data_IF_362203228505
#
_entry.id   IF_362203228505
#
_cell.length_a   1.000
_cell.length_b   1.000
_cell.length_c   1.000
_cell.angle_alpha   90.00
_cell.angle_beta   90.00
_cell.angle_gamma   90.00
#
_symmetry.space_group_name_H-M   'P 1'
#
loop_
_entity.id
_entity.type
_entity.pdbx_description
1 polymer ?
#
# COMPACT_ATOMS: atom_id res chain seq x y z
N UNK A 1 15.67 16.60 -11.61
CA UNK A 1 16.39 15.32 -12.57
C UNK A 1 15.12 14.35 -12.61
N UNK A 2 14.62 14.33 -13.76
CA UNK A 2 13.55 13.40 -13.98
C UNK A 2 13.83 12.49 -14.99
N UNK A 3 14.33 11.71 -14.17
CA UNK A 3 14.50 10.17 -15.01
C UNK A 3 13.28 9.03 -15.08
N UNK A 4 12.65 9.60 -15.95
CA UNK A 4 11.79 8.65 -16.46
C UNK A 4 12.89 7.66 -17.13
N UNK A 5 13.15 6.86 -16.10
CA UNK A 5 14.21 6.12 -17.32
C UNK A 5 13.16 4.63 -18.41
N UNK A 6 13.63 5.32 -19.67
CA UNK A 6 13.85 4.55 -20.63
C UNK A 6 12.94 2.97 -20.55
N UNK A 7 11.70 3.04 -21.03
CA UNK A 7 11.03 2.35 -21.58
C UNK A 7 10.97 2.44 -23.40
N UNK A 8 12.18 2.04 -23.85
CA UNK A 8 12.09 2.03 -25.37
C UNK A 8 13.37 1.45 -25.79
N UNK A 9 14.03 0.07 -25.69
CA UNK A 9 15.15 0.29 -26.77
C UNK A 9 15.24 -1.68 -26.64
N UNK A 10 13.97 -2.45 -27.47
CA UNK A 10 14.38 -3.71 -27.98
C UNK A 10 13.44 -5.05 -27.42
N UNK A 11 12.45 -5.16 -28.19
CA UNK A 11 11.50 -6.20 -28.21
C UNK A 11 11.00 -6.96 -27.06
N UNK A 12 10.07 -5.84 -26.33
CA UNK A 12 9.59 -6.70 -25.42
C UNK A 12 8.17 -6.04 -24.71
N UNK A 13 7.47 -5.63 -25.63
CA UNK A 13 6.03 -4.83 -25.22
C UNK A 13 4.82 -6.00 -24.82
N UNK A 14 5.29 -7.42 -24.57
CA UNK A 14 4.73 -8.36 -24.18
C UNK A 14 3.79 -8.42 -22.50
N UNK A 15 3.98 -8.25 -21.43
CA UNK A 15 3.94 -8.55 -20.40
C UNK A 15 4.42 -6.78 -19.46
N UNK A 16 4.31 -6.06 -19.29
CA UNK A 16 4.68 -5.07 -18.52
C UNK A 16 3.84 -4.91 -17.12
N UNK A 17 2.85 -4.66 -17.15
CA UNK A 17 1.68 -4.91 -16.38
C UNK A 17 1.59 -5.87 -15.78
N UNK A 18 1.74 -7.13 -15.91
CA UNK A 18 1.59 -8.25 -15.04
C UNK A 18 2.66 -9.01 -14.11
N UNK A 19 4.12 -8.12 -14.63
CA UNK A 19 4.96 -8.59 -14.19
C UNK A 19 4.96 -7.44 -13.20
N UNK A 20 4.30 -6.06 -13.26
CA UNK A 20 4.45 -5.33 -12.11
C UNK A 20 3.29 -5.38 -11.11
N UNK A 21 2.46 -6.15 -11.24
CA UNK A 21 1.23 -6.39 -10.55
C UNK A 21 1.81 -7.74 -9.81
N UNK A 22 2.52 -8.82 -10.51
CA UNK A 22 3.67 -9.83 -9.33
C UNK A 22 4.30 -8.97 -8.36
N UNK A 23 4.97 -8.15 -8.63
CA UNK A 23 5.73 -7.92 -7.94
C UNK A 23 5.41 -7.06 -6.95
N UNK A 24 4.17 -6.37 -7.05
CA UNK A 24 3.05 -5.47 -5.77
C UNK A 24 2.75 -6.33 -5.10
N UNK A 25 2.30 -7.79 -5.76
CA UNK A 25 1.71 -9.00 -4.56
C UNK A 25 3.06 -9.30 -3.75
N UNK A 26 4.15 -9.52 -4.49
CA UNK A 26 5.15 -9.70 -3.28
C UNK A 26 5.51 -8.96 -2.30
N UNK A 27 5.87 -8.05 -2.77
CA UNK A 27 6.12 -6.40 -1.72
C UNK A 27 4.17 -6.41 -1.22
N UNK A 28 3.03 -6.60 -1.08
CA UNK A 28 2.34 -6.24 -0.19
C UNK A 28 1.85 -7.56 0.99
N UNK A 29 2.95 -9.38 0.63
CA UNK A 29 2.54 -9.87 1.13
C UNK A 29 3.55 -9.54 2.28
N UNK A 30 4.85 -9.08 1.98
CA UNK A 30 5.80 -8.65 2.96
C UNK A 30 5.70 -7.27 4.42
N UNK A 31 4.32 -6.26 4.34
CA UNK A 31 4.19 -5.42 5.00
C UNK A 31 3.58 -5.95 6.13
N UNK A 32 4.41 -5.65 7.07
CA UNK A 32 4.15 -6.59 8.44
C UNK A 32 3.12 -5.45 9.47
N UNK A 33 3.86 -3.92 9.18
CA UNK A 33 3.19 -2.90 10.02
C UNK A 33 1.44 -2.69 9.92
N UNK A 34 1.00 -3.01 8.11
CA UNK A 34 -0.18 -3.15 8.12
C UNK A 34 -1.04 -4.68 7.43
N UNK A 35 -0.98 -5.71 8.04
CA UNK A 35 -1.15 -7.18 7.76
C UNK A 35 -2.34 -7.31 7.15
N UNK A 36 -3.17 -6.87 7.56
CA UNK A 36 -4.58 -6.84 7.09
C UNK A 36 -5.10 -6.41 5.94
N UNK A 37 -4.30 -5.38 5.76
CA UNK A 37 -5.07 -4.30 4.54
C UNK A 37 -4.05 -4.95 3.26
N UNK A 38 -2.87 -4.67 3.88
CA UNK A 38 -1.69 -5.58 2.77
C UNK A 38 -2.18 -7.14 2.32
N UNK A 39 -2.26 -7.93 2.87
CA UNK A 39 -2.97 -9.02 2.68
C UNK A 39 -4.12 -8.58 1.73
N UNK A 40 -5.52 -8.18 1.84
CA UNK A 40 -6.12 -7.98 1.27
C UNK A 40 -5.95 -7.46 -0.16
N UNK A 41 -5.03 -6.52 -0.41
CA UNK A 41 -4.80 -5.92 -1.44
C UNK A 41 -3.42 -6.62 -2.28
N UNK A 42 -2.87 -7.90 -1.60
CA UNK A 42 -2.51 -8.53 -2.08
C UNK A 42 -3.21 -9.67 -3.28
N UNK A 43 -4.37 -10.16 -2.05
CA UNK A 43 -5.45 -11.08 -2.68
C UNK A 43 -6.41 -10.59 -4.03
N UNK A 44 -6.80 -9.23 -3.92
CA UNK A 44 -7.17 -9.15 -4.64
C UNK A 44 -6.25 -8.55 -6.46
N UNK A 45 -5.11 -8.51 -5.90
CA UNK A 45 -3.89 -7.98 -7.43
C UNK A 45 -3.83 -10.05 -7.40
N UNK A 46 -4.07 -10.98 -7.13
CA UNK A 46 -3.69 -12.00 -7.25
C UNK A 46 -4.92 -12.20 -7.99
N UNK A 47 -6.60 -12.10 -8.22
CA UNK A 47 -7.65 -12.43 -8.69
C UNK A 47 -7.95 -11.34 -9.96
N UNK A 48 -7.03 -10.04 -10.07
CA UNK A 48 -6.60 -9.50 -10.86
C UNK A 48 -5.62 -9.67 -12.65
N UNK A 49 -4.60 -10.31 -11.83
CA UNK A 49 -3.46 -11.64 -12.58
C UNK A 49 -3.63 -12.08 -13.63
N UNK A 50 -4.94 -12.78 -13.44
CA UNK A 50 -5.40 -13.94 -15.15
C UNK A 50 -6.17 -12.62 -16.05
N UNK A 51 -6.55 -11.97 -15.38
CA UNK A 51 -7.35 -10.98 -16.62
C UNK A 51 -6.68 -9.61 -16.86
N UNK A 52 -5.12 -9.40 -16.54
CA UNK A 52 -4.28 -8.53 -16.94
C UNK A 52 -3.42 -9.38 -18.32
N UNK A 53 -2.96 -10.38 -17.64
CA UNK A 53 -2.57 -11.04 -18.73
C UNK A 53 -3.17 -11.64 -20.13
N UNK A 54 -4.40 -11.85 -20.16
CA UNK A 54 -5.37 -11.67 -20.57
C UNK A 54 -5.66 -10.44 -21.52
N UNK A 55 -5.54 -9.97 -20.82
CA UNK A 55 -5.79 -8.29 -21.59
C UNK A 55 -4.53 -7.46 -22.50
N UNK A 56 -3.34 -8.21 -22.32
CA UNK A 56 -1.61 -8.02 -22.71
C UNK A 56 -1.64 -8.95 -24.09
N UNK A 57 -2.24 -10.11 -23.87
CA UNK A 57 -2.32 -11.34 -24.86
C UNK A 57 -2.73 -10.60 -26.20
N UNK A 58 -3.95 -9.90 -25.41
CA UNK A 58 -4.81 -8.85 -26.98
C UNK A 58 -4.07 -7.81 -27.37
N UNK A 59 -3.11 -7.55 -26.83
CA UNK A 59 -2.61 -6.40 -27.26
C UNK A 59 -3.27 -5.05 -27.41
N UNK A 60 -4.23 -4.87 -26.63
CA UNK A 60 -5.17 -3.85 -26.16
C UNK A 60 -4.51 -2.73 -25.07
N UNK A 61 -3.12 -2.08 -25.82
CA UNK A 61 -2.41 -1.62 -24.79
C UNK A 61 -3.30 -0.20 -24.41
N UNK A 62 -4.65 0.11 -24.98
CA UNK A 62 -5.12 1.64 -24.51
C UNK A 62 -5.63 1.48 -23.12
N UNK A 63 -6.47 0.03 -23.01
CA UNK A 63 -7.40 -0.07 -21.81
C UNK A 63 -6.74 -0.34 -20.63
N UNK A 64 -5.05 -0.62 -21.25
CA UNK A 64 -4.40 -0.95 -19.70
C UNK A 64 -3.56 0.12 -19.26
N UNK A 65 -3.60 1.33 -19.77
CA UNK A 65 -3.22 2.72 -19.29
C UNK A 65 -3.61 2.87 -18.08
N UNK A 66 -4.64 3.12 -17.70
CA UNK A 66 -5.09 3.46 -16.31
C UNK A 66 -4.72 2.50 -15.17
N UNK A 67 -5.02 1.16 -15.38
CA UNK A 67 -4.50 -0.04 -14.83
C UNK A 67 -2.84 -0.04 -14.26
N UNK A 68 -2.11 0.32 -15.63
CA UNK A 68 -0.91 0.31 -15.23
C UNK A 68 -0.45 1.61 -14.02
N UNK A 69 -0.86 2.49 -13.90
CA UNK A 69 -0.47 3.58 -13.14
C UNK A 69 -0.81 3.49 -11.95
N UNK A 70 -2.40 3.05 -11.97
CA UNK A 70 -2.93 2.38 -11.01
C UNK A 70 -2.16 1.52 -9.68
N UNK A 71 -1.50 0.70 -10.72
CA UNK A 71 -0.68 -0.75 -10.06
C UNK A 71 0.92 0.14 -9.46
N UNK A 72 1.32 1.25 -10.70
CA UNK A 72 2.52 1.58 -10.23
C UNK A 72 2.31 2.45 -8.68
N UNK A 73 1.07 3.28 -8.86
CA UNK A 73 0.72 4.00 -7.23
C UNK A 73 0.51 3.39 -6.06
N UNK A 74 -0.16 1.97 -6.28
CA UNK A 74 -0.08 1.26 -5.26
C UNK A 74 1.37 0.69 -4.59
N UNK A 75 2.22 0.36 -5.69
CA UNK A 75 3.47 -0.27 -5.28
C UNK A 75 4.20 0.77 -4.48
N UNK A 76 4.07 2.49 -4.73
CA UNK A 76 4.60 3.17 -4.29
C UNK A 76 4.35 3.29 -2.47
N UNK A 77 3.36 2.92 -2.79
CA UNK A 77 2.09 3.31 -1.11
C UNK A 77 2.93 1.77 -0.42
N UNK A 78 3.20 0.61 -0.90
CA UNK A 78 3.38 -0.66 -0.78
C UNK A 78 4.60 -0.32 0.06
N UNK A 79 5.63 0.36 -0.66
CA UNK A 79 6.73 0.32 0.14
C UNK A 79 7.00 1.47 0.97
N UNK A 80 6.62 2.25 0.53
CA UNK A 80 6.11 3.16 2.15
C UNK A 80 5.78 2.70 2.98
N UNK A 81 4.52 2.04 3.28
CA UNK A 81 4.13 1.08 3.95
C UNK A 81 5.19 0.04 4.63
N UNK A 82 5.97 -0.42 3.61
CA UNK A 82 7.24 -1.84 4.27
C UNK A 82 7.67 -1.21 5.20
N UNK A 83 8.62 0.01 5.08
CA UNK A 83 9.66 0.59 5.74
C UNK A 83 9.02 1.38 7.22
N UNK A 84 7.48 1.29 7.39
CA UNK A 84 6.79 1.26 8.79
C UNK A 84 7.23 0.29 9.32
N UNK A 85 8.08 0.87 10.82
CA UNK A 85 8.68 -0.67 11.66
C UNK A 85 6.69 -0.45 12.72
N UNK A 86 6.06 -2.19 12.73
CA UNK A 86 5.14 -2.22 13.19
C UNK A 86 4.75 -2.15 14.71
N UNK A 87 5.94 -2.18 15.38
CA UNK A 87 5.98 -1.54 16.70
C UNK A 87 6.02 0.12 16.73
N UNK A 88 6.47 0.75 16.45
CA UNK A 88 6.30 2.32 15.88
C UNK A 88 4.42 2.86 15.90
N UNK A 89 3.83 2.18 15.31
CA UNK A 89 2.74 1.83 15.65
C UNK A 89 2.17 1.40 16.33
N UNK A 90 2.05 -0.10 17.20
CA UNK A 90 1.89 -0.24 18.26
C UNK A 90 2.68 1.08 19.57
N UNK A 91 3.68 1.68 19.48
CA UNK A 91 4.07 2.28 20.23
C UNK A 91 2.85 3.62 20.49
N UNK A 92 2.82 3.95 19.04
CA UNK A 92 1.97 5.40 19.19
C UNK A 92 0.63 5.03 19.49
N UNK A 93 -0.19 4.08 19.47
CA UNK A 93 -1.41 3.31 20.40
C UNK A 93 -1.05 3.36 21.39
N UNK A 94 -0.06 2.86 22.29
CA UNK A 94 -0.15 2.78 23.36
C UNK A 94 -0.23 4.02 24.29
N UNK A 95 1.04 5.26 23.75
CA UNK A 95 0.73 6.35 23.95
C UNK A 95 0.15 7.22 23.97
N UNK A 96 -1.37 7.10 22.64
CA UNK A 96 -2.21 7.80 22.54
C UNK A 96 -3.03 7.49 23.90
N UNK A 97 -3.00 6.41 24.49
CA UNK A 97 -3.80 5.72 25.27
C UNK A 97 -3.66 6.18 26.64
N UNK A 98 -2.34 6.31 26.77
CA UNK A 98 -1.71 7.06 28.18
C UNK A 98 -2.28 8.26 28.19
N UNK A 99 -2.22 9.53 26.59
CA UNK A 99 -2.67 10.72 27.05
C UNK A 99 -4.19 10.78 27.09
N UNK A 100 -4.79 9.85 26.63
CA UNK A 100 -6.24 9.87 27.24
C UNK A 100 -6.52 9.35 28.21
N UNK A 101 -5.97 8.35 28.82
CA UNK A 101 -5.87 8.41 30.71
C UNK A 101 -5.73 9.57 31.43
N UNK A 102 -4.71 10.13 31.52
CA UNK A 102 -4.45 11.65 31.46
C UNK A 102 -5.28 12.34 31.58
N UNK A 103 -5.63 12.91 29.97
CA UNK A 103 -6.95 13.65 29.63
C UNK A 103 -8.07 13.54 30.63
N UNK A 104 -8.29 12.47 30.53
CA UNK A 104 -9.67 12.00 31.21
C UNK A 104 -9.24 12.29 32.88
N UNK A 105 -8.24 11.43 33.51
CA UNK A 105 -8.09 12.00 34.99
C UNK A 105 -8.41 13.43 35.47
N UNK A 106 -7.62 14.33 34.56
CA UNK A 106 -7.47 15.86 34.36
C UNK A 106 -9.10 16.28 34.95
N UNK A 107 -9.93 16.13 33.37
CA UNK A 107 -10.94 16.37 33.36
C UNK A 107 -11.94 16.13 34.46
N UNK A 108 -11.86 14.83 35.45
CA UNK A 108 -12.36 14.24 36.39
C UNK A 108 -12.19 15.93 37.79
N UNK A 109 -10.99 15.79 37.73
CA UNK A 109 -10.33 16.26 39.41
C UNK A 109 -10.90 18.51 38.54
N UNK A 110 -10.92 18.55 37.76
CA UNK A 110 -11.33 19.85 37.41
C UNK A 110 -13.10 20.02 37.98
N UNK A 111 -13.64 18.68 37.57
CA UNK A 111 -14.83 18.83 38.37
C UNK A 111 -15.33 18.56 39.50
N UNK A 112 -14.50 17.83 40.15
CA UNK A 112 -14.70 17.79 41.60
C UNK A 112 -14.01 19.86 42.09
N UNK A 113 -13.38 20.15 41.88
CA UNK A 113 -13.21 21.43 42.19
C UNK A 113 -14.16 22.56 41.52
N UNK A 114 -15.18 22.63 41.08
CA UNK A 114 -16.03 22.81 40.69
C UNK A 114 -16.91 23.26 42.33
N UNK A 115 -16.15 24.53 43.03
CA UNK A 115 -17.01 25.43 43.90
C UNK A 115 -16.81 26.72 43.11
#
# INVERSE_FOLDING_TARGET
MNTATEIAIGGGVGAVASEMLKLLIVEAKIVLAFKSVSKELATTMEDLLPILTKIESLQKADELKTLKDTIAKARVLVKKCSGVKKWELLKKSYYTRKIGEVKGHVSKTTSIKGF
#
